data_IF_986992306468
#
_entry.id   IF_986992306468
#
_cell.length_a   1.000
_cell.length_b   1.000
_cell.length_c   1.000
_cell.angle_alpha   90.00
_cell.angle_beta   90.00
_cell.angle_gamma   90.00
#
_symmetry.space_group_name_H-M   'P 1'
#
loop_
_entity.id
_entity.type
_entity.pdbx_description
1 polymer ?
#
# COMPACT_ATOMS: atom_id res chain seq x y z
N UNK A 1 11.96 13.51 -24.64
CA UNK A 1 10.63 13.11 -24.59
C UNK A 1 9.67 14.39 -23.98
N UNK A 2 10.28 15.43 -22.68
CA UNK A 2 9.15 16.68 -22.97
C UNK A 2 9.44 17.22 -24.19
N UNK A 3 11.19 17.55 -23.96
CA UNK A 3 11.70 18.65 -24.74
C UNK A 3 11.54 18.61 -26.01
N UNK A 4 11.46 17.10 -26.43
CA UNK A 4 10.74 16.73 -27.72
C UNK A 4 9.44 17.19 -28.47
N UNK A 5 8.38 17.15 -27.41
CA UNK A 5 7.16 17.82 -27.46
C UNK A 5 6.93 18.74 -27.69
N UNK A 6 7.95 19.83 -26.94
CA UNK A 6 7.78 21.29 -27.07
C UNK A 6 8.60 22.00 -28.07
N UNK A 7 9.69 21.41 -28.24
CA UNK A 7 10.19 21.36 -29.78
C UNK A 7 9.43 21.20 -30.66
N UNK A 8 8.68 20.09 -30.64
CA UNK A 8 7.23 19.81 -31.79
C UNK A 8 6.45 20.84 -31.60
N UNK A 9 5.76 21.59 -30.61
CA UNK A 9 5.03 22.71 -30.44
C UNK A 9 5.86 24.42 -31.30
N UNK A 10 7.13 24.00 -31.90
CA UNK A 10 7.50 25.65 -31.82
C UNK A 10 8.09 26.46 -30.54
N UNK A 11 7.93 26.03 -29.34
CA UNK A 11 8.15 26.75 -28.55
C UNK A 11 9.40 26.21 -28.45
N UNK A 12 10.99 27.17 -27.90
CA UNK A 12 11.98 26.61 -27.47
C UNK A 12 11.93 26.90 -26.08
N UNK A 13 11.89 26.40 -24.74
CA UNK A 13 12.37 26.68 -23.15
C UNK A 13 13.13 26.80 -23.21
N UNK A 14 14.04 27.20 -22.23
CA UNK A 14 15.27 27.21 -21.06
C UNK A 14 15.20 25.91 -20.86
N UNK A 15 16.57 25.33 -20.08
CA UNK A 15 16.60 23.90 -19.54
C UNK A 15 15.85 24.51 -18.05
N UNK A 16 15.89 25.79 -17.33
CA UNK A 16 15.64 25.95 -15.56
C UNK A 16 14.10 26.15 -16.24
N UNK A 17 13.14 26.39 -17.71
CA UNK A 17 11.30 26.61 -18.32
C UNK A 17 11.27 24.89 -17.78
N UNK A 18 11.90 24.01 -18.43
CA UNK A 18 11.52 22.71 -18.61
C UNK A 18 11.88 22.16 -16.87
N UNK A 19 12.47 22.33 -16.03
CA UNK A 19 12.72 21.87 -15.18
C UNK A 19 11.57 22.42 -13.96
N UNK A 20 11.14 23.84 -13.98
CA UNK A 20 10.00 24.41 -13.75
C UNK A 20 8.39 23.87 -14.00
N UNK A 21 8.64 23.54 -15.47
CA UNK A 21 7.43 22.71 -16.00
C UNK A 21 7.57 21.51 -15.47
N UNK A 22 8.47 20.37 -15.36
CA UNK A 22 8.53 19.15 -14.73
C UNK A 22 7.90 19.43 -13.51
N UNK A 23 8.33 20.32 -12.73
CA UNK A 23 8.03 20.22 -11.07
C UNK A 23 6.35 20.79 -11.03
N UNK A 24 6.06 21.66 -11.78
CA UNK A 24 4.21 21.58 -11.71
C UNK A 24 3.95 20.49 -12.28
N UNK A 25 3.72 19.84 -13.51
CA UNK A 25 2.88 18.46 -13.81
C UNK A 25 3.27 17.76 -12.19
N UNK A 26 4.12 16.98 -11.78
CA UNK A 26 4.46 16.03 -10.47
C UNK A 26 3.98 16.86 -9.39
N UNK A 27 3.61 18.08 -8.81
CA UNK A 27 2.60 18.82 -8.05
C UNK A 27 1.40 18.24 -7.81
N UNK A 28 0.51 18.23 -8.72
CA UNK A 28 -0.70 17.69 -8.22
C UNK A 28 -0.89 15.90 -8.10
N UNK A 29 0.32 15.12 -8.78
CA UNK A 29 0.24 14.01 -8.27
C UNK A 29 0.93 13.52 -7.03
N UNK A 30 1.47 14.64 -6.11
CA UNK A 30 2.51 14.79 -5.11
C UNK A 30 1.40 15.02 -3.81
N UNK A 31 0.52 15.78 -4.27
CA UNK A 31 -0.56 16.44 -3.64
C UNK A 31 -1.60 15.04 -3.30
N UNK A 32 -2.10 14.39 -4.24
CA UNK A 32 -3.08 13.74 -4.52
C UNK A 32 -2.64 11.93 -3.63
N UNK A 33 -1.15 11.94 -3.57
CA UNK A 33 -0.51 10.96 -3.02
C UNK A 33 -0.31 11.76 -1.45
N UNK A 34 -0.47 12.31 -1.62
CA UNK A 34 -0.21 12.72 0.18
C UNK A 34 -1.72 12.82 1.07
N UNK A 35 -2.56 13.47 -0.02
CA UNK A 35 -4.19 13.40 0.34
C UNK A 35 -4.45 11.27 0.57
N UNK A 36 -4.88 10.98 -0.69
CA UNK A 36 -4.66 9.42 -0.38
C UNK A 36 -3.82 8.39 0.68
N UNK A 37 -2.97 9.27 1.19
CA UNK A 37 -2.14 8.94 2.41
C UNK A 37 -2.69 9.30 3.72
N UNK A 38 -3.62 10.27 3.50
CA UNK A 38 -3.93 10.64 5.17
C UNK A 38 -5.57 9.50 4.99
N UNK A 39 -6.31 9.55 4.03
CA UNK A 39 -7.22 8.72 3.75
C UNK A 39 -7.02 7.22 4.32
N UNK A 40 -5.66 6.77 3.66
CA UNK A 40 -5.09 5.18 3.87
C UNK A 40 -4.70 4.86 5.63
N UNK A 41 -4.27 6.28 5.97
CA UNK A 41 -3.80 6.34 7.63
C UNK A 41 -5.04 5.94 8.33
N UNK A 42 -6.06 6.74 8.26
CA UNK A 42 -7.36 6.82 8.93
C UNK A 42 -7.76 5.44 8.75
N UNK A 43 -8.24 5.19 7.53
CA UNK A 43 -8.78 3.44 7.53
C UNK A 43 -8.03 3.01 8.12
N UNK A 44 -6.85 2.28 8.00
CA UNK A 44 -5.80 1.42 8.53
C UNK A 44 -6.27 1.38 10.24
N UNK A 45 -5.79 2.66 10.54
CA UNK A 45 -5.82 3.08 11.89
C UNK A 45 -7.62 2.53 12.98
N UNK A 46 -8.46 2.79 12.24
CA UNK A 46 -9.51 2.24 12.63
C UNK A 46 -9.75 0.47 12.64
N UNK A 47 -9.14 0.10 11.18
CA UNK A 47 -8.94 -1.10 11.32
C UNK A 47 -8.12 -1.62 12.36
N UNK A 48 -7.10 -1.43 12.62
CA UNK A 48 -6.32 -1.53 14.37
C UNK A 48 -7.32 -1.23 15.86
N UNK A 49 -7.80 -0.59 15.45
CA UNK A 49 -8.79 -0.38 16.50
C UNK A 49 -10.20 -1.67 16.76
N UNK A 50 -10.92 -1.96 15.72
CA UNK A 50 -11.85 -2.73 15.59
C UNK A 50 -11.49 -4.42 16.13
N UNK A 51 -10.23 -4.91 16.39
CA UNK A 51 -10.39 -6.22 17.30
C UNK A 51 -9.80 -5.83 18.51
N UNK A 52 -10.10 -4.48 19.22
CA UNK A 52 -9.84 -4.24 20.53
C UNK A 52 -11.49 -4.05 21.04
N UNK A 53 -12.07 -3.78 19.70
CA UNK A 53 -13.51 -3.71 20.33
C UNK A 53 -14.38 -5.18 20.15
N UNK A 54 -13.45 -6.13 19.72
CA UNK A 54 -14.02 -7.04 19.44
C UNK A 54 -14.63 -7.48 18.42
N UNK A 55 -14.78 -6.65 17.31
CA UNK A 55 -15.60 -6.77 16.29
C UNK A 55 -15.06 -7.57 14.78
N UNK A 56 -13.26 -8.07 15.71
CA UNK A 56 -12.69 -8.57 14.89
C UNK A 56 -11.42 -9.37 15.41
N UNK A 57 -11.26 -10.75 15.39
CA UNK A 57 -10.10 -11.73 15.52
C UNK A 57 -8.87 -10.94 15.59
N UNK A 58 -7.80 -11.21 15.97
CA UNK A 58 -6.35 -11.05 15.94
C UNK A 58 -5.92 -12.39 15.49
N UNK A 59 -5.16 -12.27 13.94
CA UNK A 59 -4.66 -13.79 13.52
C UNK A 59 -3.43 -13.90 14.19
N UNK A 60 -2.96 -14.69 14.92
CA UNK A 60 -1.95 -14.97 15.70
C UNK A 60 -1.22 -16.48 14.97
N UNK A 61 -0.34 -16.15 14.41
CA UNK A 61 0.99 -17.13 13.34
C UNK A 61 1.27 -18.41 14.59
N UNK A 62 1.69 -17.86 15.98
CA UNK A 62 2.10 -18.52 16.39
C UNK A 62 1.79 -19.79 17.20
N UNK A 63 0.32 -20.01 16.59
CA UNK A 63 -0.19 -20.99 17.75
C UNK A 63 -0.29 -22.27 16.96
N UNK A 64 -0.21 -23.75 17.91
CA UNK A 64 0.49 -24.71 18.25
C UNK A 64 -0.52 -25.71 17.01
N UNK A 65 -1.65 -25.16 17.03
CA UNK A 65 -2.33 -26.11 16.24
C UNK A 65 -2.80 -25.98 14.54
N UNK A 66 -1.56 -24.82 13.97
CA UNK A 66 -2.14 -24.81 12.50
C UNK A 66 -1.13 -25.53 12.38
N UNK A 67 -2.08 -25.96 10.54
CA UNK A 67 -1.42 -26.60 9.66
C UNK A 67 -0.25 -25.63 8.68
N UNK A 68 0.44 -26.08 8.04
CA UNK A 68 1.70 -25.57 7.41
C UNK A 68 1.15 -24.38 6.51
N UNK A 69 -0.37 -24.62 5.63
CA UNK A 69 -0.79 -23.72 4.92
C UNK A 69 -1.51 -22.49 5.55
N UNK A 70 -2.43 -22.95 6.99
CA UNK A 70 -2.55 -21.40 7.55
C UNK A 70 -1.65 -20.73 8.19
N UNK A 71 -0.56 -21.76 8.47
CA UNK A 71 0.82 -20.61 8.73
C UNK A 71 1.00 -19.59 7.65
N UNK A 72 1.63 -20.45 6.88
CA UNK A 72 2.12 -19.25 5.78
C UNK A 72 1.04 -18.27 5.34
N UNK A 73 -0.32 -18.69 5.62
CA UNK A 73 -1.82 -17.56 5.12
C UNK A 73 -1.53 -16.63 6.37
N UNK A 74 -1.34 -16.60 8.10
CA UNK A 74 -1.46 -15.72 8.68
C UNK A 74 0.20 -14.67 9.09
N UNK A 75 1.66 -15.61 8.15
CA UNK A 75 2.61 -15.14 8.12
C UNK A 75 2.44 -13.95 6.95
N UNK A 76 2.09 -14.29 5.77
CA UNK A 76 2.17 -13.22 4.67
C UNK A 76 0.81 -12.10 5.34
N UNK A 77 -0.31 -12.42 6.03
CA UNK A 77 -0.97 -11.40 6.48
C UNK A 77 -0.27 -10.37 7.56
N UNK A 78 0.58 -11.10 8.39
CA UNK A 78 1.29 -10.46 9.38
C UNK A 78 2.60 -9.47 8.65
N UNK A 79 3.06 -9.82 8.02
CA UNK A 79 4.14 -9.70 6.75
C UNK A 79 3.93 -8.33 6.00
N UNK A 80 2.55 -8.27 5.45
CA UNK A 80 1.62 -7.76 4.85
C UNK A 80 1.40 -5.84 5.97
N UNK A 81 0.47 -6.28 6.74
CA UNK A 81 0.75 -5.43 8.11
C UNK A 81 1.90 -4.56 8.86
N UNK A 82 2.95 -5.35 8.98
CA UNK A 82 3.99 -4.69 8.95
C UNK A 82 4.95 -3.75 7.78
N UNK A 83 4.42 -4.37 6.90
CA UNK A 83 4.86 -3.23 5.31
C UNK A 83 4.16 -1.74 5.67
N UNK A 84 3.09 -2.32 5.50
CA UNK A 84 1.72 -1.07 5.47
C UNK A 84 2.09 0.12 6.66
N UNK A 85 2.72 -0.57 7.57
CA UNK A 85 2.65 0.45 8.98
C UNK A 85 3.97 1.13 8.63
N UNK A 86 4.92 0.22 8.22
CA UNK A 86 6.42 0.89 7.92
C UNK A 86 6.20 1.91 6.70
N UNK A 87 5.23 1.91 5.38
CA UNK A 87 5.02 2.68 4.40
C UNK A 87 4.42 3.86 5.20
N UNK A 88 3.19 3.69 5.99
CA UNK A 88 2.38 4.73 6.26
C UNK A 88 3.40 5.32 7.06
N UNK A 89 4.11 4.92 8.47
CA UNK A 89 4.79 5.98 9.53
C UNK A 89 6.12 6.68 8.06
N UNK A 90 6.77 5.99 7.70
CA UNK A 90 7.70 6.75 7.02
C UNK A 90 7.08 7.81 6.10
N UNK A 91 6.21 7.79 5.52
CA UNK A 91 5.35 9.03 4.64
C UNK A 91 4.76 10.14 5.66
N UNK A 92 4.02 9.64 6.94
CA UNK A 92 3.84 11.42 7.58
C UNK A 92 5.63 11.44 8.52
N UNK A 93 6.40 10.76 8.61
CA UNK A 93 7.62 11.26 8.94
C UNK A 93 8.19 12.31 7.71
N UNK A 94 7.70 11.86 7.00
CA UNK A 94 8.51 12.91 5.59
C UNK A 94 7.81 14.20 5.49
N UNK A 95 6.75 14.13 5.87
CA UNK A 95 5.61 15.18 5.55
C UNK A 95 5.16 16.49 7.17
N UNK A 96 5.47 15.38 8.16
CA UNK A 96 4.72 16.33 9.29
C UNK A 96 6.79 16.36 10.19
N UNK A 97 7.48 15.34 9.63
CA UNK A 97 8.61 15.12 10.84
C UNK A 97 10.22 16.05 10.60
N UNK A 98 11.35 15.67 11.35
CA UNK A 98 12.10 16.67 10.98
C UNK A 98 12.78 16.77 9.83
N UNK A 99 13.39 17.76 9.39
CA UNK A 99 13.87 17.74 8.29
C UNK A 99 15.20 17.05 8.00
N UNK A 100 15.96 16.46 8.81
CA UNK A 100 16.97 15.83 9.19
C UNK A 100 17.02 14.30 8.70
N UNK A 101 15.94 13.73 8.90
CA UNK A 101 15.02 12.79 8.69
C UNK A 101 14.18 12.41 7.86
N UNK A 102 14.02 13.50 6.83
CA UNK A 102 13.47 13.14 6.02
C UNK A 102 13.71 12.59 4.80
N UNK A 103 14.94 12.14 4.31
CA UNK A 103 15.48 11.65 3.29
C UNK A 103 15.87 10.53 3.25
N UNK A 104 16.37 10.13 4.66
CA UNK A 104 16.32 8.28 5.37
C UNK A 104 15.00 7.78 4.83
N UNK A 105 13.93 8.46 5.25
CA UNK A 105 12.52 8.16 5.38
C UNK A 105 12.13 7.92 4.01
N UNK A 106 12.26 9.09 3.26
CA UNK A 106 12.20 8.92 1.58
C UNK A 106 12.62 7.27 1.24
N UNK A 107 14.23 7.68 1.23
CA UNK A 107 14.45 6.25 0.98
C UNK A 107 13.96 4.83 1.40
N UNK A 108 13.65 4.76 2.55
CA UNK A 108 12.87 3.28 3.15
C UNK A 108 11.26 3.72 2.51
N UNK A 109 10.64 5.01 2.25
CA UNK A 109 9.27 4.76 1.68
C UNK A 109 9.21 4.34 0.45
N UNK A 110 10.38 4.86 -0.35
CA UNK A 110 10.93 4.64 -1.67
C UNK A 110 10.55 2.36 -1.70
N UNK A 111 11.52 1.95 -0.83
CA UNK A 111 11.82 0.79 -0.91
C UNK A 111 10.14 -0.19 -0.73
N UNK A 112 9.36 0.61 0.10
CA UNK A 112 8.23 0.29 0.46
C UNK A 112 7.36 -0.70 -0.67
N UNK A 113 7.73 0.62 -2.44
CA UNK A 113 7.22 0.08 -3.45
C UNK A 113 7.27 -1.55 -4.03
N UNK A 114 8.15 -1.60 -3.48
CA UNK A 114 8.84 -2.77 -4.26
C UNK A 114 8.59 -3.96 -3.05
N UNK A 115 8.37 -4.04 -1.93
CA UNK A 115 8.11 -5.02 -0.56
C UNK A 115 6.79 -5.27 -1.20
N UNK A 116 6.04 -3.68 -1.28
CA UNK A 116 4.42 -3.80 -1.70
C UNK A 116 3.78 -4.62 -3.48
N UNK A 117 5.14 -4.31 -4.38
CA UNK A 117 4.73 -4.97 -5.00
C UNK A 117 4.82 -6.70 -4.99
N UNK A 118 5.67 -7.15 -4.63
CA UNK A 118 6.26 -8.17 -4.24
C UNK A 118 5.11 -9.45 -3.45
N UNK A 119 4.55 -8.66 -2.21
CA UNK A 119 3.09 -8.73 -1.80
C UNK A 119 2.22 -9.75 -2.27
N UNK A 120 1.72 -8.11 -3.44
CA UNK A 120 0.27 -8.45 -4.27
C UNK A 120 0.67 -9.46 -5.11
N UNK A 121 1.62 -9.83 -5.59
CA UNK A 121 1.70 -10.75 -6.49
C UNK A 121 1.59 -12.31 -6.34
N UNK A 122 2.10 -12.29 -4.65
CA UNK A 122 2.24 -13.33 -3.98
C UNK A 122 0.68 -13.86 -3.28
N UNK A 123 -0.06 -12.53 -3.00
CA UNK A 123 -1.24 -12.88 -2.54
C UNK A 123 -2.47 -12.98 -3.21
N UNK A 124 -1.95 -12.24 -4.38
CA UNK A 124 -3.27 -12.92 -5.72
C UNK A 124 -3.10 -14.11 -6.09
N UNK A 125 -2.02 -14.72 -6.46
CA UNK A 125 -1.11 -15.65 -6.86
C UNK A 125 -2.16 -17.05 -5.98
N UNK A 126 -1.84 -16.84 -3.92
CA UNK A 126 -2.57 -17.04 -2.96
C UNK A 126 -3.43 -17.40 -3.23
N UNK A 127 -4.82 -16.56 -3.38
CA UNK A 127 -6.31 -16.13 -3.42
C UNK A 127 -6.63 -16.74 -4.74
N UNK A 128 -5.77 -16.59 -5.82
CA UNK A 128 -6.68 -17.37 -7.13
C UNK A 128 -6.50 -18.77 -6.74
N UNK A 129 -4.95 -19.37 -6.71
CA UNK A 129 -4.92 -20.68 -6.08
C UNK A 129 -6.23 -21.20 -5.35
N UNK A 130 -6.47 -20.51 -4.07
CA UNK A 130 -7.51 -20.82 -3.06
C UNK A 130 -9.31 -21.21 -3.82
N UNK A 131 -9.21 -19.91 -4.50
CA UNK A 131 -10.34 -20.19 -5.24
C UNK A 131 -10.83 -21.46 -6.27
N UNK A 132 -9.89 -20.97 -6.87
CA UNK A 132 -9.73 -22.73 -7.71
C UNK A 132 -9.56 -24.23 -6.91
N UNK A 133 -9.36 -24.31 -5.83
CA UNK A 133 -8.81 -25.21 -5.08
C UNK A 133 -9.95 -25.86 -4.16
N UNK A 134 -9.05 -25.55 -2.42
CA UNK A 134 -10.74 -25.49 -1.23
C UNK A 134 -11.19 -24.62 -1.00
N UNK A 135 -11.03 -23.15 -1.21
CA UNK A 135 -11.49 -22.01 -1.20
C UNK A 135 -12.94 -21.75 -2.02
N UNK A 136 -13.56 -22.36 -3.40
CA UNK A 136 -14.37 -21.55 -3.71
C UNK A 136 -14.74 -20.59 -3.06
N UNK A 137 -15.77 -19.50 -4.23
CA UNK A 137 -16.18 -18.16 -3.71
C UNK A 137 -15.85 -17.26 -2.65
N UNK A 138 -14.26 -17.12 -2.53
CA UNK A 138 -13.62 -16.71 -1.57
C UNK A 138 -13.53 -14.99 -1.96
N UNK A 139 -12.93 -14.90 -3.31
CA UNK A 139 -13.48 -13.60 -4.00
C UNK A 139 -14.49 -12.68 -3.84
N UNK A 140 -15.57 -13.41 -4.05
CA UNK A 140 -17.19 -13.50 -3.67
C UNK A 140 -17.66 -13.15 -2.27
N UNK A 141 -17.21 -13.44 -1.61
CA UNK A 141 -17.30 -13.37 -0.06
C UNK A 141 -16.53 -12.22 0.14
N UNK A 142 -15.65 -11.52 -0.07
CA UNK A 142 -14.74 -10.59 0.10
C UNK A 142 -15.75 -9.45 -0.44
N UNK A 143 -16.46 -9.28 -1.81
CA UNK A 143 -17.32 -8.10 -2.20
C UNK A 143 -18.29 -8.28 -1.83
N UNK A 144 -19.28 -9.37 -1.79
CA UNK A 144 -20.35 -9.40 -1.48
C UNK A 144 -21.23 -9.45 -0.27
N UNK A 145 -19.71 -9.48 0.67
CA UNK A 145 -20.09 -10.13 2.11
C UNK A 145 -20.73 -11.61 2.29
N UNK A 146 -20.21 -11.86 3.55
CA UNK A 146 -20.85 -13.25 3.56
C UNK A 146 -22.17 -13.42 3.84
N UNK A 147 -23.00 -13.81 3.24
CA UNK A 147 -24.75 -13.88 3.55
C UNK A 147 -25.08 -14.53 5.15
N UNK A 148 -25.03 -13.66 5.31
CA UNK A 148 -25.98 -14.16 7.38
C UNK A 148 -26.82 -15.74 6.99
N UNK A 149 -26.30 -16.63 7.47
CA UNK A 149 -27.19 -17.72 7.71
C UNK A 149 -28.35 -17.44 8.54
N UNK A 150 -29.48 -17.38 8.11
CA UNK A 150 -30.84 -16.85 9.21
C UNK A 150 -31.40 -17.71 9.73
#
# INVERSE_FOLDING_TARGET
MLQDYIIGTGQTLSEDQLIVLAKKIRQPMWDWHIYIGYVLVGLFSIRFILPAFGHMKIQNPLSKDLTAKMKVQKWTYLIFYISVIVSLTTGLIIELGPKDLKKSMEDIHVLSIYYLLAFITIHLAGVLLAEFSDQKGIISRIVSGSKKEE
#
